data_IF_145856805273
#
_entry.id   IF_145856805273
#
_cell.length_a   1.000
_cell.length_b   1.000
_cell.length_c   1.000
_cell.angle_alpha   90.00
_cell.angle_beta   90.00
_cell.angle_gamma   90.00
#
_symmetry.space_group_name_H-M   'P 1'
#
loop_
_entity.id
_entity.type
_entity.pdbx_description
1 polymer ?
#
# COMPACT_ATOMS: atom_id res chain seq x y z
N UNK A 1 21.63 -4.86 23.45
CA UNK A 1 21.46 -6.13 24.30
C UNK A 1 21.33 -7.03 23.46
N UNK A 2 22.01 -8.34 23.46
CA UNK A 2 22.57 -9.56 22.02
C UNK A 2 21.31 -10.24 22.46
N UNK A 3 20.61 -10.28 21.27
CA UNK A 3 19.25 -11.37 21.31
C UNK A 3 19.27 -12.69 22.20
N UNK A 4 20.94 -12.99 21.88
CA UNK A 4 21.14 -14.75 22.87
C UNK A 4 20.55 -14.12 24.23
N UNK A 5 21.12 -12.86 25.14
CA UNK A 5 20.30 -12.77 26.47
C UNK A 5 19.33 -12.20 26.47
N UNK A 6 18.87 -11.83 25.65
CA UNK A 6 17.04 -11.73 25.74
C UNK A 6 16.75 -12.98 26.01
N UNK A 7 16.96 -13.37 24.84
CA UNK A 7 16.46 -14.99 24.83
C UNK A 7 16.07 -15.77 26.55
N UNK A 8 17.18 -15.43 27.30
CA UNK A 8 17.63 -16.01 28.15
C UNK A 8 17.19 -15.80 29.31
N UNK A 9 16.62 -14.42 29.17
CA UNK A 9 16.02 -13.37 30.10
C UNK A 9 14.03 -14.14 30.24
N UNK A 10 13.83 -14.10 28.77
CA UNK A 10 12.58 -14.48 28.58
C UNK A 10 12.34 -16.29 28.86
N UNK A 11 13.39 -16.94 28.75
CA UNK A 11 13.09 -18.64 29.43
C UNK A 11 13.11 -18.32 31.10
N UNK A 12 13.69 -17.10 31.23
CA UNK A 12 13.72 -17.24 33.17
C UNK A 12 12.47 -16.47 33.43
N UNK A 13 11.57 -16.54 32.90
CA UNK A 13 10.60 -15.94 32.82
C UNK A 13 9.78 -14.16 32.78
N UNK A 14 11.02 -13.44 32.57
CA UNK A 14 11.15 -12.19 32.53
C UNK A 14 10.02 -11.77 30.93
N UNK A 15 9.23 -11.08 30.75
CA UNK A 15 8.15 -10.40 30.41
C UNK A 15 8.24 -9.50 29.87
N UNK A 16 8.63 -8.16 30.66
CA UNK A 16 8.42 -6.68 30.29
C UNK A 16 9.74 -6.15 30.22
N UNK A 17 9.99 -5.73 29.24
CA UNK A 17 11.56 -4.72 28.57
C UNK A 17 11.27 -3.51 28.19
N UNK A 18 11.90 -2.21 29.03
CA UNK A 18 11.87 -0.89 28.72
C UNK A 18 13.24 -0.54 28.72
N UNK A 19 13.00 0.75 27.41
CA UNK A 19 14.45 1.46 26.60
C UNK A 19 15.90 -0.19 26.28
N UNK A 20 15.27 -1.12 26.03
CA UNK A 20 16.27 -1.70 25.46
C UNK A 20 16.43 -1.35 23.97
N UNK A 21 18.21 -1.28 23.52
CA UNK A 21 18.63 -1.71 22.36
C UNK A 21 18.73 -3.18 22.47
N UNK A 22 17.83 -3.96 21.39
CA UNK A 22 17.85 -5.16 21.00
C UNK A 22 18.56 -5.15 19.51
N UNK A 23 19.60 -6.31 19.56
CA UNK A 23 20.27 -6.65 18.13
C UNK A 23 20.40 -7.91 18.09
N UNK A 24 20.28 -8.53 16.68
CA UNK A 24 21.30 -9.69 16.11
C UNK A 24 19.58 -10.23 16.17
N UNK A 25 19.42 -11.78 16.22
CA UNK A 25 18.82 -12.50 15.63
C UNK A 25 17.61 -13.53 16.37
N UNK A 26 16.69 -13.26 16.13
CA UNK A 26 15.37 -14.09 16.99
C UNK A 26 14.41 -14.87 16.03
N UNK A 27 14.74 -15.56 15.44
CA UNK A 27 14.47 -16.45 14.33
C UNK A 27 14.04 -17.42 15.18
N UNK A 28 12.74 -18.13 14.84
CA UNK A 28 12.07 -19.01 15.19
C UNK A 28 11.80 -19.47 16.96
N UNK A 29 11.67 -17.82 17.14
CA UNK A 29 11.86 -18.51 18.73
C UNK A 29 10.27 -18.17 19.32
N UNK A 30 9.84 -18.04 20.28
CA UNK A 30 8.48 -17.98 20.81
C UNK A 30 8.56 -16.69 22.10
N UNK A 31 7.40 -15.77 21.55
CA UNK A 31 7.77 -14.39 22.36
C UNK A 31 6.14 -13.94 22.97
N UNK A 32 5.29 -15.04 22.65
CA UNK A 32 4.21 -14.89 23.25
C UNK A 32 4.23 -14.03 25.23
N UNK A 33 2.84 -13.33 25.27
CA UNK A 33 2.75 -12.51 26.13
C UNK A 33 4.13 -11.89 26.56
N UNK A 34 4.61 -10.97 25.96
CA UNK A 34 5.63 -10.36 25.73
C UNK A 34 5.25 -8.70 25.93
N UNK A 35 5.98 -8.11 26.22
CA UNK A 35 5.55 -6.30 26.37
C UNK A 35 7.03 -5.73 26.19
N UNK A 36 7.02 -4.94 25.30
CA UNK A 36 8.56 -4.37 24.91
C UNK A 36 7.68 -2.75 24.82
N UNK A 37 8.98 -1.62 25.55
CA UNK A 37 8.52 0.10 25.57
C UNK A 37 9.56 0.16 25.60
N UNK A 38 9.96 1.18 24.41
CA UNK A 38 10.87 2.45 24.52
C UNK A 38 11.85 1.57 23.92
N UNK A 39 11.55 0.39 23.10
CA UNK A 39 13.01 -0.23 22.72
C UNK A 39 13.35 0.04 21.37
N UNK A 40 14.28 -0.17 20.76
CA UNK A 40 15.51 -0.22 20.11
C UNK A 40 15.61 -0.95 19.28
N UNK A 41 14.85 -2.25 18.20
CA UNK A 41 15.01 -3.52 17.16
C UNK A 41 16.36 -2.88 16.11
N UNK A 42 16.83 -3.85 15.70
CA UNK A 42 17.89 -4.01 14.88
C UNK A 42 17.74 -5.50 14.64
N UNK A 43 16.70 -5.91 14.20
CA UNK A 43 16.47 -7.51 15.02
C UNK A 43 16.22 -8.66 13.37
N UNK A 44 16.12 -9.21 13.01
CA UNK A 44 15.56 -10.60 12.40
C UNK A 44 14.53 -11.43 13.28
N UNK A 45 13.50 -11.52 13.13
CA UNK A 45 12.29 -11.60 13.56
C UNK A 45 11.82 -12.91 12.97
N UNK A 46 12.28 -13.26 11.48
CA UNK A 46 11.94 -14.53 10.82
C UNK A 46 11.25 -15.83 11.88
N UNK A 47 10.29 -16.03 11.27
CA UNK A 47 9.46 -17.03 11.48
C UNK A 47 8.95 -17.88 12.93
N UNK A 48 9.53 -16.47 14.10
CA UNK A 48 9.44 -16.16 15.02
C UNK A 48 7.77 -16.09 15.68
N UNK A 49 6.82 -16.68 16.29
CA UNK A 49 5.84 -16.37 17.05
C UNK A 49 5.80 -15.55 17.79
N UNK A 50 4.55 -14.81 17.98
CA UNK A 50 3.89 -13.12 18.39
C UNK A 50 2.47 -13.85 18.91
N UNK A 51 1.98 -14.24 19.93
CA UNK A 51 0.84 -14.22 20.19
C UNK A 51 0.59 -13.41 21.84
N UNK A 52 0.06 -12.54 21.39
CA UNK A 52 -0.24 -11.33 22.93
C UNK A 52 0.78 -10.56 23.08
N UNK A 53 0.99 -10.02 22.10
CA UNK A 53 2.80 -8.80 22.23
C UNK A 53 1.90 -7.40 22.15
N UNK A 54 2.81 -6.67 23.15
CA UNK A 54 2.57 -5.11 23.11
C UNK A 54 4.04 -4.81 22.69
N UNK A 55 4.07 -3.94 21.47
CA UNK A 55 4.74 -3.35 21.01
C UNK A 55 4.56 -1.66 21.40
N UNK A 56 5.30 -1.00 22.28
CA UNK A 56 5.18 0.69 22.41
C UNK A 56 5.95 1.71 22.73
N UNK A 57 5.78 2.53 21.68
CA UNK A 57 6.75 3.66 21.37
C UNK A 57 8.37 2.57 20.64
N UNK A 58 8.10 1.50 20.12
CA UNK A 58 9.08 1.12 19.81
C UNK A 58 9.97 1.19 18.74
N UNK A 59 11.00 1.10 18.60
CA UNK A 59 11.63 1.48 16.98
C UNK A 59 12.24 0.07 16.38
N UNK A 60 11.47 -0.12 15.18
CA UNK A 60 11.28 -1.82 14.46
C UNK A 60 11.78 -1.36 13.37
N UNK A 61 12.70 -0.39 13.25
CA UNK A 61 12.91 0.08 11.51
C UNK A 61 13.54 -0.70 10.78
N UNK A 62 13.52 -1.35 9.72
CA UNK A 62 14.16 -2.28 8.95
C UNK A 62 14.02 -3.89 9.76
N UNK A 63 13.58 -3.80 10.74
CA UNK A 63 12.99 -5.43 10.92
C UNK A 63 12.82 -6.51 10.28
N UNK A 64 12.56 -7.51 10.43
CA UNK A 64 11.87 -8.59 9.32
C UNK A 64 10.96 -9.22 10.06
N UNK A 65 10.02 -9.22 9.32
CA UNK A 65 9.02 -10.38 10.19
C UNK A 65 8.51 -11.10 9.18
N UNK A 66 9.33 -12.34 8.56
CA UNK A 66 9.28 -12.60 7.36
C UNK A 66 8.85 -13.85 7.82
N UNK A 67 7.54 -14.76 7.36
CA UNK A 67 7.06 -16.15 7.74
C UNK A 67 6.78 -16.24 9.48
N UNK A 68 6.68 -15.15 10.37
CA UNK A 68 6.38 -14.70 11.54
C UNK A 68 4.60 -15.36 11.39
N UNK A 69 3.92 -16.06 12.96
CA UNK A 69 2.58 -16.35 13.29
C UNK A 69 2.21 -15.13 14.09
N UNK A 70 1.67 -14.17 14.15
CA UNK A 70 0.94 -13.02 14.58
C UNK A 70 -0.43 -13.27 15.03
N UNK A 71 -0.99 -13.32 16.20
CA UNK A 71 -1.87 -13.55 16.93
C UNK A 71 -2.15 -12.43 17.51
N UNK A 72 -3.50 -11.53 17.76
CA UNK A 72 -3.72 -10.58 19.14
C UNK A 72 -2.25 -9.60 19.40
N UNK A 73 -1.59 -9.22 18.66
CA UNK A 73 -0.53 -8.39 19.20
C UNK A 73 -0.83 -7.08 18.43
N UNK A 74 -0.30 -6.10 19.27
CA UNK A 74 -0.76 -4.63 19.04
C UNK A 74 1.42 -3.91 18.80
N UNK A 75 0.85 -3.25 18.04
CA UNK A 75 2.07 -1.88 17.61
C UNK A 75 1.39 -0.66 18.09
N UNK A 76 1.95 -0.46 19.52
CA UNK A 76 1.12 0.95 19.62
C UNK A 76 2.48 2.45 19.65
N UNK A 77 1.62 3.35 18.55
CA UNK A 77 3.28 4.22 18.68
C UNK A 77 4.47 3.83 18.42
N UNK A 78 4.57 2.78 17.05
CA UNK A 78 5.86 2.31 16.80
C UNK A 78 6.07 3.01 15.65
N UNK A 79 7.91 3.20 15.32
CA UNK A 79 8.45 3.01 13.68
C UNK A 79 8.50 1.90 13.15
N UNK A 80 8.09 1.62 12.15
CA UNK A 80 8.17 0.30 11.53
C UNK A 80 8.37 0.46 9.39
N UNK A 81 8.92 1.49 9.77
CA UNK A 81 9.37 2.11 8.49
C UNK A 81 10.32 0.64 8.06
N UNK A 82 10.38 0.35 6.73
CA UNK A 82 11.04 -0.37 5.63
C UNK A 82 10.84 -2.13 6.25
N UNK A 83 9.73 -2.18 7.53
CA UNK A 83 9.67 -3.61 8.17
C UNK A 83 9.43 -4.43 7.08
N UNK A 84 9.41 -5.87 7.18
CA UNK A 84 9.10 -6.73 6.12
C UNK A 84 8.05 -7.63 6.77
N UNK A 85 7.29 -8.05 6.41
CA UNK A 85 5.96 -8.94 6.46
C UNK A 85 5.67 -10.22 6.31
N UNK A 86 6.59 -10.66 5.10
CA UNK A 86 5.83 -11.08 3.63
C UNK A 86 5.94 -12.59 3.98
N UNK A 87 4.75 -13.19 3.56
CA UNK A 87 4.56 -14.74 4.37
C UNK A 87 4.30 -14.50 6.04
N UNK A 88 3.86 -13.57 6.44
CA UNK A 88 3.38 -13.70 8.08
C UNK A 88 2.09 -14.13 7.68
N UNK A 89 1.79 -15.46 8.74
CA UNK A 89 0.42 -15.42 9.00
C UNK A 89 -0.26 -14.54 10.48
N UNK A 90 -1.33 -13.86 9.80
CA UNK A 90 -1.73 -12.62 10.81
C UNK A 90 -3.23 -12.62 11.18
N UNK A 91 -2.98 -12.63 12.39
CA UNK A 91 -4.90 -12.89 13.01
C UNK A 91 -4.53 -11.87 13.98
N UNK A 92 -5.82 -11.19 13.97
CA UNK A 92 -6.36 -9.81 14.95
C UNK A 92 -4.71 -9.10 14.99
N UNK A 93 -3.82 -8.44 14.42
CA UNK A 93 -2.82 -7.46 14.70
C UNK A 93 -3.37 -6.36 14.38
N UNK A 94 -3.15 -5.00 15.48
CA UNK A 94 -3.35 -4.01 15.87
C UNK A 94 -2.47 -3.02 15.82
N UNK A 95 -2.42 -2.12 14.48
CA UNK A 95 -1.61 -0.88 14.68
C UNK A 95 -2.30 0.00 14.62
N UNK A 96 -1.63 0.70 16.00
CA UNK A 96 -2.15 1.71 16.40
C UNK A 96 -0.86 3.11 16.17
N UNK A 97 -1.17 3.95 15.42
CA UNK A 97 -0.20 5.24 15.16
C UNK A 97 1.35 4.79 14.94
N UNK A 98 1.29 3.99 14.14
CA UNK A 98 2.64 3.11 13.78
C UNK A 98 2.83 4.30 12.41
N UNK A 99 4.48 4.32 12.04
CA UNK A 99 4.82 4.45 10.76
C UNK A 99 5.29 3.48 9.88
N UNK A 100 4.89 3.27 8.50
CA UNK A 100 4.82 1.88 8.04
C UNK A 100 5.73 2.43 6.14
N UNK A 101 6.29 3.62 6.41
CA UNK A 101 7.03 3.87 5.33
C UNK A 101 7.56 2.45 4.47
N UNK A 102 7.66 2.33 3.20
CA UNK A 102 8.06 1.38 2.60
C UNK A 102 7.98 -0.53 3.21
N UNK A 103 7.00 -0.18 4.27
CA UNK A 103 6.81 -1.34 4.78
C UNK A 103 6.59 -2.80 3.64
N UNK A 104 6.85 -3.77 3.73
CA UNK A 104 6.25 -4.71 3.09
C UNK A 104 5.63 -6.18 4.14
N UNK A 105 4.12 -5.60 2.98
CA UNK A 105 3.01 -6.59 3.24
C UNK A 105 2.76 -7.66 2.20
N UNK A 106 2.44 -8.64 2.19
CA UNK A 106 2.00 -9.67 1.18
C UNK A 106 0.66 -10.56 1.63
N UNK A 107 -0.17 -11.09 0.28
CA UNK A 107 -1.32 -11.08 0.02
C UNK A 107 -2.45 -11.00 0.95
N UNK A 108 -3.36 -11.71 1.84
CA UNK A 108 -4.68 -11.69 2.78
C UNK A 108 -4.42 -10.43 4.13
N UNK A 109 -3.24 -10.53 3.75
CA UNK A 109 -2.61 -9.48 5.46
C UNK A 109 -2.77 -7.61 4.56
N UNK A 110 -3.05 -7.11 3.71
CA UNK A 110 -3.03 -6.10 3.17
C UNK A 110 -3.85 -4.77 4.19
N UNK A 111 -5.20 -5.50 4.64
CA UNK A 111 -5.72 -4.92 5.37
C UNK A 111 -5.61 -4.26 6.42
N UNK A 112 -4.38 -4.63 6.90
CA UNK A 112 -3.70 -4.21 8.07
C UNK A 112 -2.94 -2.91 8.51
N UNK A 113 -2.61 -1.91 7.02
CA UNK A 113 -1.44 -1.24 7.43
C UNK A 113 -2.90 -0.50 6.59
N UNK A 114 -4.16 -0.41 7.21
CA UNK A 114 -5.42 0.74 7.22
C UNK A 114 -5.30 1.95 8.07
N UNK A 115 -4.69 2.82 8.04
CA UNK A 115 -4.21 4.19 9.03
C UNK A 115 -5.55 5.14 7.96
N UNK A 116 -6.68 5.58 9.16
CA UNK A 116 -7.60 6.06 8.52
C UNK A 116 -7.32 7.32 7.79
N UNK A 117 -6.15 7.71 7.66
CA UNK A 117 -5.98 9.22 7.26
C UNK A 117 -4.90 9.33 5.84
N UNK A 118 -4.85 7.82 5.29
CA UNK A 118 -4.06 7.96 4.30
C UNK A 118 -4.61 6.82 2.72
N UNK A 119 -4.57 7.75 1.69
CA UNK A 119 -4.85 6.60 0.64
C UNK A 119 -3.73 5.77 0.35
N UNK A 120 -3.59 4.88 -0.21
CA UNK A 120 -2.62 3.78 -0.79
C UNK A 120 -2.74 3.00 -1.92
N UNK A 121 -1.84 2.55 -2.34
CA UNK A 121 -2.34 1.98 -3.74
C UNK A 121 -1.60 0.35 -3.48
N UNK A 122 -1.92 -0.59 -4.31
CA UNK A 122 -1.01 -2.24 -4.18
C UNK A 122 -0.68 -2.45 -5.83
N UNK A 123 -0.21 -2.86 -5.96
CA UNK A 123 -0.32 -3.40 -6.97
C UNK A 123 0.11 -5.17 -6.71
N UNK A 124 -0.85 -5.79 -7.14
CA UNK A 124 -1.00 -7.16 -6.78
C UNK A 124 0.13 -8.05 -7.36
N UNK A 125 -0.22 -8.04 -8.11
CA UNK A 125 0.44 -9.09 -9.67
C UNK A 125 0.01 -7.97 -11.31
N UNK A 126 1.28 -8.85 -12.36
CA UNK A 126 1.61 -8.11 -13.63
C UNK A 126 1.23 -9.74 -14.45
N UNK A 127 0.51 -10.06 -15.36
CA UNK A 127 0.47 -10.99 -15.58
C UNK A 127 -0.68 -11.25 -16.87
N UNK A 128 -0.30 -11.42 -18.04
CA UNK A 128 -0.16 -11.44 -19.41
C UNK A 128 -1.04 -10.14 -20.03
N UNK A 129 -0.45 -9.35 -19.12
CA UNK A 129 -0.42 -7.62 -19.21
C UNK A 129 -1.26 -7.24 -18.64
N UNK A 130 -2.43 -7.81 -17.50
CA UNK A 130 -3.09 -7.57 -16.62
C UNK A 130 -2.58 -6.96 -15.18
N UNK A 131 -3.09 -5.83 -15.25
CA UNK A 131 -2.87 -5.32 -13.14
C UNK A 131 -3.82 -5.88 -12.31
N UNK A 132 -3.53 -6.56 -11.43
CA UNK A 132 -4.95 -6.37 -10.21
C UNK A 132 -4.08 -5.31 -9.31
N UNK A 133 -4.72 -4.49 -8.70
CA UNK A 133 -4.43 -3.26 -8.41
C UNK A 133 -5.34 -2.88 -6.89
N UNK A 134 -5.21 -2.81 -5.45
CA UNK A 134 -5.68 -2.54 -5.00
C UNK A 134 -5.50 -1.07 -4.63
N UNK A 135 -6.81 0.03 -4.80
CA UNK A 135 -6.90 0.92 -3.80
C UNK A 135 -7.39 1.11 -1.93
N UNK A 136 -7.03 1.57 -1.33
CA UNK A 136 -7.28 1.49 0.03
C UNK A 136 -7.48 3.08 0.43
N UNK A 137 -8.66 3.66 1.30
CA UNK A 137 -8.65 4.93 1.60
C UNK A 137 -9.70 5.01 2.68
N UNK A 138 -9.37 5.37 4.11
CA UNK A 138 -10.23 5.67 5.13
C UNK A 138 -10.79 4.10 5.38
N UNK A 139 -12.25 3.77 5.13
CA UNK A 139 -13.21 3.00 4.89
C UNK A 139 -12.92 1.77 3.49
N UNK A 140 -12.20 2.56 2.50
CA UNK A 140 -12.55 1.50 1.58
C UNK A 140 -11.27 1.11 1.14
N UNK A 141 -11.55 -0.07 0.67
CA UNK A 141 -10.59 -1.05 -0.15
C UNK A 141 -11.39 -1.78 -1.20
N UNK A 142 -10.91 -1.44 -2.22
CA UNK A 142 -11.54 -1.14 -3.64
C UNK A 142 -10.35 -2.19 -4.73
N UNK A 143 -10.70 -3.93 -4.84
CA UNK A 143 -9.99 -4.18 -5.84
C UNK A 143 -10.26 -3.88 -7.29
N UNK A 144 -9.39 -3.70 -7.95
CA UNK A 144 -9.27 -3.50 -9.71
C UNK A 144 -8.27 -4.50 -10.10
N UNK A 145 -9.44 -5.14 -10.55
CA UNK A 145 -9.20 -6.00 -12.05
C UNK A 145 -8.34 -5.63 -13.12
N UNK A 146 -8.10 -6.32 -14.03
CA UNK A 146 -8.21 -6.00 -15.35
C UNK A 146 -7.77 -4.83 -15.55
N UNK A 147 -6.59 -3.88 -15.76
CA UNK A 147 -6.62 -2.35 -15.64
C UNK A 147 -6.11 -2.13 -17.44
N UNK A 148 -5.44 -3.25 -17.87
CA UNK A 148 -5.33 -3.10 -19.60
C UNK A 148 -6.38 -2.69 -20.59
N UNK A 149 -7.63 -1.91 -20.05
CA UNK A 149 -8.73 -1.80 -21.01
C UNK A 149 -8.17 -0.96 -22.52
N UNK A 150 -8.97 -2.12 -23.53
CA UNK A 150 -8.62 -1.34 -25.06
C UNK A 150 -7.05 -1.43 -24.98
N UNK A 151 -5.59 -1.48 -24.49
CA UNK A 151 -4.54 -1.54 -24.79
C UNK A 151 -4.50 0.14 -24.23
N UNK A 152 -4.98 0.59 -23.14
CA UNK A 152 -5.34 2.20 -22.76
C UNK A 152 -3.80 1.84 -21.26
N UNK A 153 -3.61 1.11 -20.75
CA UNK A 153 -2.24 1.34 -19.50
C UNK A 153 -3.42 1.86 -18.20
N UNK A 154 -4.41 1.54 -18.05
CA UNK A 154 -5.13 2.15 -17.07
C UNK A 154 -4.27 2.60 -16.01
N UNK A 155 -3.52 2.04 -15.51
CA UNK A 155 -2.54 2.36 -14.25
C UNK A 155 -1.63 3.83 -14.99
N UNK A 156 -0.78 3.24 -16.32
CA UNK A 156 -0.16 4.78 -16.59
C UNK A 156 -0.99 5.86 -17.21
N UNK A 157 -2.01 5.75 -17.43
CA UNK A 157 -3.62 6.87 -17.61
C UNK A 157 -3.27 7.36 -16.05
N UNK A 158 -3.99 6.77 -15.05
CA UNK A 158 -4.11 7.30 -13.85
C UNK A 158 -2.71 8.17 -13.36
N UNK A 159 -1.36 8.00 -13.52
CA UNK A 159 0.23 8.92 -13.57
C UNK A 159 0.18 9.76 -14.21
N UNK A 160 -0.33 9.74 -15.96
CA UNK A 160 -0.76 10.85 -16.71
C UNK A 160 -1.30 11.93 -15.87
N UNK A 161 -2.60 11.72 -15.86
CA UNK A 161 -3.90 12.36 -14.87
C UNK A 161 -3.20 12.98 -14.08
N UNK A 162 -2.24 12.72 -13.10
CA UNK A 162 -1.76 13.13 -11.73
C UNK A 162 -0.41 14.15 -12.37
N UNK A 163 0.46 13.85 -13.40
CA UNK A 163 1.30 14.56 -13.83
C UNK A 163 0.42 16.15 -14.41
N UNK A 164 -0.33 15.75 -15.32
CA UNK A 164 -1.12 16.69 -15.91
C UNK A 164 -2.28 17.95 -14.40
N UNK A 165 -2.45 16.74 -13.68
CA UNK A 165 -3.20 18.09 -12.33
C UNK A 165 -2.00 18.82 -11.49
N UNK A 166 -0.55 18.14 -11.80
CA UNK A 166 0.69 19.35 -11.75
C UNK A 166 0.84 20.90 -12.34
N UNK A 167 0.74 20.40 -14.00
CA UNK A 167 0.73 21.48 -14.58
C UNK A 167 -0.01 22.14 -14.32
N UNK A 168 -0.17 23.37 -14.38
CA UNK A 168 -0.66 24.78 -13.97
C UNK A 168 -1.84 25.14 -15.64
N UNK A 169 -1.48 24.93 -16.56
CA UNK A 169 -2.07 24.97 -17.80
C UNK A 169 -3.34 24.80 -18.25
N UNK A 170 -3.92 23.26 -17.37
CA UNK A 170 -4.84 22.55 -17.70
C UNK A 170 -6.55 22.94 -17.33
N UNK A 171 -7.10 23.39 -18.54
CA UNK A 171 -8.46 24.14 -18.60
C UNK A 171 -9.55 23.14 -17.68
N UNK A 172 -9.09 21.53 -17.89
CA UNK A 172 -9.98 20.41 -17.63
C UNK A 172 -9.81 19.83 -16.20
N UNK A 173 -10.82 20.03 -15.61
CA UNK A 173 -10.12 19.65 -13.27
C UNK A 173 -10.76 18.63 -13.29
N UNK A 174 -11.16 17.18 -14.38
CA UNK A 174 -12.27 16.10 -14.19
C UNK A 174 -11.31 15.19 -15.45
N UNK A 175 -11.03 13.80 -15.03
CA UNK A 175 -10.47 13.05 -15.91
C UNK A 175 -11.35 11.65 -15.57
N UNK A 176 -11.23 10.89 -16.51
CA UNK A 176 -11.59 9.28 -16.43
C UNK A 176 -10.81 8.41 -16.83
N UNK A 177 -10.47 7.41 -15.57
CA UNK A 177 -9.56 6.39 -15.94
C UNK A 177 -10.96 5.01 -15.79
N UNK A 178 -10.45 4.26 -17.24
CA UNK A 178 -11.26 2.97 -17.34
C UNK A 178 -10.47 1.93 -17.33
N UNK A 179 -10.95 0.83 -16.24
CA UNK A 179 -10.22 -0.26 -16.01
C UNK A 179 -9.89 -1.94 -16.62
N UNK A 180 -11.46 -1.60 -16.66
CA UNK A 180 -11.60 -3.62 -17.28
C UNK A 180 -13.00 -3.39 -18.63
N UNK A 181 -12.93 -4.26 -19.08
CA UNK A 181 -13.21 -4.88 -20.31
C UNK A 181 -14.86 -6.16 -19.86
N UNK A 182 -15.87 -6.28 -21.10
CA UNK A 182 -17.20 -6.57 -20.37
C UNK A 182 -16.96 -8.04 -19.45
N UNK A 183 -17.77 -8.60 -18.76
CA UNK A 183 -18.58 -7.53 -18.10
C UNK A 183 -18.39 -6.60 -17.17
N UNK A 184 -17.33 -6.17 -16.67
CA UNK A 184 -16.98 -6.07 -15.35
C UNK A 184 -16.08 -4.50 -15.36
N UNK A 185 -16.78 -3.61 -16.36
CA UNK A 185 -15.98 -2.11 -16.43
C UNK A 185 -16.05 -1.53 -15.03
N UNK A 186 -14.65 -1.17 -14.55
CA UNK A 186 -14.79 -0.01 -13.26
C UNK A 186 -13.88 1.06 -13.95
N UNK A 187 -14.93 2.23 -13.77
CA UNK A 187 -14.52 3.67 -13.80
C UNK A 187 -13.93 4.53 -12.64
N UNK A 188 -12.82 5.13 -12.65
CA UNK A 188 -12.37 5.99 -11.72
C UNK A 188 -12.27 7.59 -12.46
N UNK A 189 -13.05 8.70 -11.41
CA UNK A 189 -13.32 9.53 -12.13
C UNK A 189 -12.31 10.13 -11.10
N UNK A 190 -11.50 10.93 -11.61
CA UNK A 190 -10.28 12.31 -10.79
C UNK A 190 -10.75 13.46 -10.90
N UNK A 191 -11.05 14.25 -9.71
CA UNK A 191 -11.50 15.92 -9.67
C UNK A 191 -10.66 16.51 -9.20
N UNK A 192 -9.58 17.61 -9.72
CA UNK A 192 -8.67 18.34 -9.24
C UNK A 192 -9.57 19.42 -8.71
N UNK A 193 -9.09 19.66 -7.28
CA UNK A 193 -9.96 21.05 -6.59
C UNK A 193 -8.55 21.42 -6.09
N UNK A 194 -8.94 22.90 -5.42
CA UNK A 194 -7.69 23.56 -4.96
C UNK A 194 -6.66 22.83 -3.95
N UNK A 195 -5.30 22.18 -4.83
CA UNK A 195 -4.94 21.60 -3.43
C UNK A 195 -5.25 19.93 -2.98
N UNK A 196 -6.18 19.96 -3.63
CA UNK A 196 -7.23 18.19 -3.20
C UNK A 196 -7.26 17.83 -4.46
N UNK A 197 -7.82 16.16 -4.53
CA UNK A 197 -8.78 15.27 -4.98
C UNK A 197 -9.30 15.04 -4.42
N UNK A 198 -10.50 14.49 -5.97
CA UNK A 198 -11.56 13.89 -4.93
C UNK A 198 -11.38 12.31 -6.14
N UNK A 199 -11.41 11.48 -5.54
CA UNK A 199 -11.42 9.94 -6.33
C UNK A 199 -12.97 9.44 -6.14
N UNK A 200 -13.69 9.08 -7.38
CA UNK A 200 -14.87 8.50 -7.34
C UNK A 200 -14.77 7.01 -8.26
N UNK A 201 -14.78 5.87 -7.22
CA UNK A 201 -14.97 4.88 -8.33
C UNK A 201 -16.42 4.28 -8.59
N UNK A 202 -16.53 3.89 -9.11
CA UNK A 202 -17.96 3.14 -10.06
C UNK A 202 -17.72 2.08 -10.71
N UNK A 203 -18.58 0.92 -10.36
CA UNK A 203 -19.15 0.09 -11.67
C UNK A 203 -19.38 0.76 -12.81
N UNK A 204 -19.39 -0.13 -13.74
CA UNK A 204 -19.92 0.37 -15.60
C UNK A 204 -21.47 0.24 -15.35
N UNK A 205 -21.97 0.86 -16.15
CA UNK A 205 -23.24 0.75 -16.30
C UNK A 205 -23.51 -0.40 -17.56
N UNK A 206 -24.52 -1.08 -17.73
CA UNK A 206 -25.14 -1.44 -18.90
C UNK A 206 -24.14 -1.79 -20.28
N UNK A 207 -24.73 -0.27 -20.60
CA UNK A 207 -24.36 0.42 -21.92
C UNK A 207 -22.56 0.84 -21.79
N UNK A 208 -22.37 0.59 -20.87
CA UNK A 208 -20.75 1.05 -20.76
C UNK A 208 -19.83 0.44 -22.31
N UNK A 209 -20.43 -0.61 -22.71
CA UNK A 209 -20.29 -0.78 -24.13
C UNK A 209 -19.86 -0.37 -25.14
N UNK A 210 -20.64 1.07 -25.35
CA UNK A 210 -20.42 1.83 -26.27
C UNK A 210 -19.70 3.35 -25.71
N UNK A 211 -18.96 3.25 -24.96
CA UNK A 211 -18.27 4.10 -24.17
C UNK A 211 -16.95 4.53 -25.08
N UNK A 212 -17.10 5.98 -25.56
CA UNK A 212 -15.84 6.68 -27.05
C UNK A 212 -14.61 6.50 -25.86
N UNK A 213 -14.01 6.33 -27.21
CA UNK A 213 -12.56 5.77 -26.93
C UNK A 213 -11.61 6.93 -26.42
N UNK A 214 -12.62 8.16 -26.52
CA UNK A 214 -11.87 9.76 -26.35
C UNK A 214 -12.31 10.14 -25.10
N UNK A 215 -11.76 11.34 -24.09
CA UNK A 215 -12.30 11.42 -22.91
C UNK A 215 -12.80 12.53 -22.68
N UNK A 216 -13.95 12.79 -22.95
CA UNK A 216 -15.07 13.74 -23.12
C UNK A 216 -15.75 13.74 -22.08
N UNK A 217 -16.13 13.00 -21.31
CA UNK A 217 -16.94 12.37 -19.98
C UNK A 217 -17.30 11.12 -20.08
N UNK A 218 -17.13 10.42 -18.94
CA UNK A 218 -17.77 9.33 -18.85
C UNK A 218 -18.95 8.98 -17.66
N UNK A 219 -19.19 10.32 -17.61
CA UNK A 219 -20.57 10.48 -16.33
C UNK A 219 -21.66 9.60 -16.44
N UNK A 220 -22.43 9.70 -17.91
CA UNK A 220 -23.54 9.42 -18.25
C UNK A 220 -23.06 7.49 -18.17
N UNK A 221 -22.38 6.60 -18.02
CA UNK A 221 -21.72 4.99 -18.06
C UNK A 221 -21.68 4.60 -16.48
N UNK A 222 -21.08 5.51 -15.92
CA UNK A 222 -20.82 5.07 -14.10
C UNK A 222 -22.33 5.09 -13.65
N UNK A 223 -22.18 4.05 -13.52
CA UNK A 223 -23.22 3.29 -12.47
C UNK A 223 -22.91 3.06 -11.19
N UNK A 224 -23.20 1.91 -10.41
CA UNK A 224 -23.17 1.90 -8.42
C UNK A 224 -21.93 2.72 -8.13
N UNK A 225 -21.68 4.15 -7.63
CA UNK A 225 -20.69 4.56 -6.67
C UNK A 225 -20.32 3.32 -5.69
N UNK A 226 -18.64 2.73 -5.91
CA UNK A 226 -18.16 1.74 -4.62
C UNK A 226 -17.63 3.00 -3.90
N UNK A 227 -16.72 3.70 -4.37
CA UNK A 227 -15.86 4.28 -3.68
C UNK A 227 -16.25 6.11 -3.67
N UNK A 228 -16.03 6.97 -2.63
CA UNK A 228 -15.93 8.38 -2.90
C UNK A 228 -14.84 9.21 -1.98
N UNK A 229 -13.96 9.19 -2.75
CA UNK A 229 -12.49 9.61 -1.87
C UNK A 229 -11.81 10.81 -1.72
N UNK A 230 -11.77 11.84 -0.92
CA UNK A 230 -11.07 12.59 -1.02
C UNK A 230 -10.03 13.21 -0.13
N UNK A 231 -8.59 13.37 -1.07
CA UNK A 231 -7.51 13.51 -0.25
C UNK A 231 -6.45 14.67 -0.84
N UNK A 232 -5.49 14.69 -0.27
CA UNK A 232 -4.57 15.72 -0.96
C UNK A 232 -3.61 15.08 -2.02
N UNK A 233 -3.52 15.71 -3.20
CA UNK A 233 -3.07 15.60 -4.49
C UNK A 233 -1.83 15.22 -4.37
N UNK A 234 -0.79 15.24 -3.12
CA UNK A 234 0.26 14.68 -2.83
C UNK A 234 0.37 13.53 -2.62
N UNK A 235 -0.31 13.47 -1.36
CA UNK A 235 -0.43 12.35 -0.55
C UNK A 235 -0.90 11.24 -1.69
N UNK A 236 -1.93 11.52 -2.81
CA UNK A 236 -2.33 10.42 -3.52
C UNK A 236 -1.43 10.23 -4.47
N UNK A 237 -0.36 11.03 -4.99
CA UNK A 237 0.71 10.93 -6.33
C UNK A 237 1.90 9.95 -5.26
N UNK A 238 2.30 10.55 -4.28
CA UNK A 238 3.09 9.44 -3.46
C UNK A 238 3.10 8.25 -3.09
N UNK A 239 1.67 8.22 -2.69
CA UNK A 239 1.01 6.50 -2.83
C UNK A 239 1.18 6.00 -4.30
N UNK A 240 0.67 6.61 -5.75
CA UNK A 240 1.08 5.70 -6.86
C UNK A 240 2.44 5.80 -6.85
N UNK A 241 3.01 6.45 -6.74
CA UNK A 241 4.68 6.12 -6.63
C UNK A 241 5.11 5.18 -6.30
N UNK A 242 4.70 4.81 -5.25
CA UNK A 242 5.41 4.12 -4.21
C UNK A 242 4.68 2.80 -4.53
N UNK A 243 3.48 2.43 -5.35
CA UNK A 243 2.89 0.91 -5.82
C UNK A 243 4.13 0.44 -6.83
N UNK A 244 4.41 1.97 -7.81
CA UNK A 244 5.26 1.71 -9.40
C UNK A 244 7.01 1.39 -9.10
N UNK A 245 7.13 2.02 -7.94
CA UNK A 245 8.80 2.02 -7.15
C UNK A 245 8.85 0.24 -6.60
N UNK A 246 7.72 -0.24 -5.97
CA UNK A 246 7.76 -1.65 -6.04
C UNK A 246 8.07 -2.69 -6.65
N UNK A 247 7.36 -2.17 -8.19
CA UNK A 247 7.05 -2.95 -9.17
C UNK A 247 8.45 -2.94 -9.85
N UNK A 248 9.10 -2.04 -10.11
CA UNK A 248 10.75 -1.47 -10.61
C UNK A 248 11.31 -2.59 -10.30
N UNK A 249 11.42 -2.46 -8.73
CA UNK A 249 12.06 -3.01 -7.83
C UNK A 249 11.94 -4.34 -7.51
N UNK A 250 10.98 -5.00 -7.89
CA UNK A 250 10.82 -6.63 -7.80
C UNK A 250 9.91 -6.76 -6.13
N UNK A 251 9.95 -6.02 -5.60
CA UNK A 251 9.56 -6.53 -4.16
C UNK A 251 8.15 -6.51 -4.10
N UNK A 252 7.56 -7.61 -3.47
CA UNK A 252 6.16 -7.82 -3.10
C UNK A 252 5.74 -8.51 -3.74
N UNK A 253 6.09 -8.94 -5.34
CA UNK A 253 5.03 -9.64 -6.28
C UNK A 253 4.88 -10.89 -6.63
N UNK A 254 3.64 -11.52 -6.60
CA UNK A 254 3.69 -12.68 -6.95
C UNK A 254 4.07 -13.09 -8.31
N UNK A 255 3.79 -12.34 -9.09
CA UNK A 255 4.18 -12.44 -10.86
C UNK A 255 4.10 -11.40 -11.29
N UNK A 256 5.49 -11.25 -11.73
CA UNK A 256 5.51 -10.05 -13.12
C UNK A 256 6.26 -11.11 -14.17
N UNK A 257 5.69 -10.25 -15.38
CA UNK A 257 5.81 -11.08 -16.66
C UNK A 257 6.43 -9.61 -17.39
N UNK A 258 7.80 -9.51 -17.71
CA UNK A 258 8.26 -8.25 -18.16
C UNK A 258 7.95 -7.96 -19.60
N UNK A 259 7.45 -8.91 -20.37
CA UNK A 259 6.95 -8.50 -21.64
C UNK A 259 5.87 -8.22 -21.92
N UNK A 260 4.98 -8.15 -21.11
CA UNK A 260 4.09 -7.56 -21.22
C UNK A 260 3.55 -6.32 -20.37
N UNK A 261 4.50 -5.76 -19.50
CA UNK A 261 4.56 -4.68 -19.49
C UNK A 261 5.66 -3.65 -19.78
N UNK A 262 5.62 -2.91 -20.42
CA UNK A 262 6.44 -1.56 -20.42
C UNK A 262 6.16 -0.35 -19.29
N UNK A 263 7.47 -0.37 -18.19
CA UNK A 263 7.21 0.54 -17.16
C UNK A 263 7.02 2.09 -17.33
N UNK A 264 6.55 2.83 -17.26
CA UNK A 264 6.19 4.19 -17.02
C UNK A 264 7.48 5.02 -16.86
N UNK A 265 8.54 4.63 -16.48
CA UNK A 265 9.71 5.14 -16.24
C UNK A 265 10.02 6.96 -16.28
N UNK A 266 9.80 6.75 -17.99
CA UNK A 266 9.70 8.71 -17.77
C UNK A 266 8.61 9.40 -17.31
N UNK A 267 7.06 8.69 -17.36
CA UNK A 267 6.21 9.86 -16.12
C UNK A 267 6.33 9.48 -15.07
N UNK A 268 6.83 8.57 -14.26
CA UNK A 268 7.36 8.16 -12.91
C UNK A 268 8.32 9.16 -12.71
N UNK A 269 9.18 9.28 -13.30
CA UNK A 269 10.02 10.31 -12.53
C UNK A 269 10.03 12.12 -13.28
N UNK A 270 9.00 12.28 -14.22
CA UNK A 270 8.02 12.83 -14.07
C UNK A 270 7.07 13.36 -13.08
N UNK A 271 6.39 12.69 -12.77
CA UNK A 271 5.46 12.84 -11.35
C UNK A 271 6.55 13.58 -9.98
N UNK A 272 8.09 12.33 -10.35
CA UNK A 272 8.13 12.78 -9.26
C UNK A 272 8.93 14.26 -8.74
N UNK A 273 9.42 14.45 -9.72
CA UNK A 273 10.13 16.02 -9.79
C UNK A 273 9.23 17.10 -9.54
N UNK A 274 7.87 16.51 -10.09
CA UNK A 274 7.28 17.58 -10.00
C UNK A 274 6.44 17.98 -8.33
N UNK A 275 6.40 16.51 -8.06
CA UNK A 275 5.93 17.00 -6.41
C UNK A 275 7.01 17.41 -5.34
N UNK A 276 8.27 17.43 -5.81
CA UNK A 276 9.49 18.22 -5.64
C UNK A 276 9.41 19.66 -5.43
N UNK A 277 8.83 20.22 -6.68
CA UNK A 277 8.64 21.28 -6.91
C UNK A 277 7.97 22.17 -6.54
N UNK A 278 6.46 21.37 -5.95
CA UNK A 278 5.12 21.79 -5.38
C UNK A 278 5.13 21.85 -4.35
N UNK A 279 6.34 21.59 -3.38
CA UNK A 279 6.14 21.42 -1.55
C UNK A 279 6.93 22.60 -1.05
#
# INVERSE_FOLDING_TARGET
>A
MKANALLTKIKSGIKDYDGMDIEGNIINENLEYMQFKNCYFNVDFSGTVFQHVDFISCNLKSCHFNYTSIEKTEFNNCLMDGTDFSFAQINDLTLNHVSYYDTIITGENFDLLRDDETIGFHIQCIEHGWFSLYLYAHKYCIEIDASNYLNNDAPRKVLKTLIDFYQSNIVYRERWVCFDDEPGVTIMKLVKKKGLIQIIISDGKVDAYRMPKEEISLDKYMGNVKANINTNLHKMSRAYIKAYDKILNNIGFKEYEAHWFEAPNLELDMLKELIKHNL
#
